data_IF_201374130260
#
_entry.id   IF_201374130260
#
_cell.length_a   1.000
_cell.length_b   1.000
_cell.length_c   1.000
_cell.angle_alpha   90.00
_cell.angle_beta   90.00
_cell.angle_gamma   90.00
#
_symmetry.space_group_name_H-M   'P 1'
#
loop_
_entity.id
_entity.type
_entity.pdbx_description
1 polymer ?
#
# COMPACT_ATOMS: atom_id res chain seq x y z
N UNK A 1 -49.25 23.66 20.24
CA UNK A 1 -48.33 22.89 19.42
C UNK A 1 -47.69 21.72 19.62
N UNK A 2 -48.05 20.52 18.12
CA UNK A 2 -47.64 19.53 18.15
C UNK A 2 -46.46 19.23 17.44
N UNK A 3 -45.50 18.54 18.21
CA UNK A 3 -44.43 18.09 17.75
C UNK A 3 -44.26 17.19 16.52
N UNK A 4 -44.34 16.89 15.15
CA UNK A 4 -44.56 15.64 13.89
C UNK A 4 -43.11 15.73 14.16
N UNK A 5 -43.13 14.22 14.74
CA UNK A 5 -41.46 13.31 14.20
C UNK A 5 -41.80 12.80 13.13
N UNK A 6 -40.74 13.36 11.95
CA UNK A 6 -40.62 13.10 10.94
C UNK A 6 -39.70 11.66 10.94
N UNK A 7 -39.36 10.14 10.30
CA UNK A 7 -39.04 9.25 10.18
C UNK A 7 -37.79 9.47 9.27
N UNK A 8 -36.97 9.28 9.75
CA UNK A 8 -35.77 9.16 8.51
C UNK A 8 -34.95 7.54 8.11
N UNK A 9 -35.52 7.71 6.56
CA UNK A 9 -35.32 6.27 6.05
C UNK A 9 -33.86 5.77 6.06
N UNK A 10 -32.84 6.39 6.36
CA UNK A 10 -31.28 5.71 6.48
C UNK A 10 -30.75 4.62 7.38
N UNK A 11 -31.23 3.53 7.51
CA UNK A 11 -30.74 2.34 8.17
C UNK A 11 -29.54 2.36 8.45
N UNK A 12 -29.10 2.64 9.41
CA UNK A 12 -27.48 2.78 10.35
C UNK A 12 -28.08 2.25 12.04
N UNK A 13 -27.58 1.14 11.83
CA UNK A 13 -27.57 0.66 13.42
C UNK A 13 -26.31 1.10 14.06
N UNK A 14 -26.78 2.05 15.22
CA UNK A 14 -25.60 2.16 16.21
C UNK A 14 -26.05 1.14 17.37
N UNK A 15 -25.09 0.46 17.27
CA UNK A 15 -25.24 -0.50 18.83
C UNK A 15 -24.12 -0.02 19.51
N UNK A 16 -24.61 0.75 20.50
CA UNK A 16 -24.51 1.42 21.96
C UNK A 16 -23.92 0.27 22.51
N UNK A 17 -23.16 -0.81 23.34
CA UNK A 17 -23.74 -2.06 24.34
C UNK A 17 -22.53 -0.68 25.08
N UNK A 18 -23.28 -0.49 26.49
CA UNK A 18 -22.40 -0.74 28.20
C UNK A 18 -22.10 -1.84 28.35
N UNK A 19 -21.04 -2.18 29.36
CA UNK A 19 -20.66 -2.95 30.12
C UNK A 19 -19.95 -2.17 31.40
N UNK A 20 -20.74 -2.19 32.47
CA UNK A 20 -19.85 -2.20 33.46
C UNK A 20 -19.21 -2.68 34.06
N UNK A 21 -18.10 -2.67 34.68
CA UNK A 21 -17.57 -3.89 35.32
C UNK A 21 -16.25 -3.05 35.90
N UNK A 22 -17.00 -3.06 37.39
CA UNK A 22 -15.98 -2.38 38.27
C UNK A 22 -14.66 -3.02 38.94
N UNK A 23 -13.53 -2.46 38.84
CA UNK A 23 -12.30 -2.29 39.71
C UNK A 23 -12.03 -3.69 39.89
N UNK A 24 -10.74 -3.65 39.43
CA UNK A 24 -9.70 -4.31 40.42
C UNK A 24 -8.14 -3.95 39.59
N UNK A 25 -7.12 -3.45 40.28
CA UNK A 25 -6.20 -2.82 39.71
C UNK A 25 -4.99 -4.14 39.56
N UNK A 26 -4.54 -4.04 38.77
CA UNK A 26 -2.65 -4.29 38.95
C UNK A 26 -1.76 -3.82 37.47
N UNK A 27 -0.69 -3.25 37.88
CA UNK A 27 0.28 -2.23 36.63
C UNK A 27 0.06 -3.02 35.45
N UNK A 28 -0.09 -2.82 33.90
CA UNK A 28 0.68 -2.63 33.45
C UNK A 28 0.88 -1.53 32.56
N UNK A 29 1.51 -0.55 33.01
CA UNK A 29 2.05 1.15 32.17
C UNK A 29 2.40 0.71 31.05
N UNK A 30 1.61 1.02 29.34
CA UNK A 30 2.40 0.92 28.47
C UNK A 30 3.74 1.72 28.56
N UNK A 31 4.43 0.66 28.39
CA UNK A 31 5.90 1.21 28.38
C UNK A 31 6.09 1.03 26.47
N UNK A 32 6.01 2.50 26.15
CA UNK A 32 6.36 2.51 24.74
C UNK A 32 7.65 3.07 25.22
N UNK A 33 8.79 1.78 25.32
CA UNK A 33 10.11 1.70 24.94
C UNK A 33 9.88 1.82 23.56
N UNK A 34 10.79 3.31 23.15
CA UNK A 34 11.04 3.90 22.00
C UNK A 34 12.80 3.79 21.81
N UNK A 35 12.76 2.37 22.04
CA UNK A 35 13.82 1.75 21.81
C UNK A 35 14.20 1.68 20.10
N UNK A 36 15.33 1.92 19.77
CA UNK A 36 15.05 1.45 18.27
C UNK A 36 15.08 0.01 17.54
N UNK A 37 14.29 -0.09 17.01
CA UNK A 37 13.93 -1.50 16.76
C UNK A 37 15.75 -2.03 16.17
N UNK A 38 15.83 -3.60 16.57
CA UNK A 38 17.23 -3.92 16.99
C UNK A 38 17.12 -4.46 14.68
N UNK A 39 18.46 -3.97 14.24
CA UNK A 39 18.99 -3.84 13.14
C UNK A 39 18.60 -4.81 12.44
N UNK A 40 17.99 -4.94 11.53
CA UNK A 40 17.64 -6.63 11.11
C UNK A 40 18.29 -7.11 10.09
N UNK A 41 18.23 -8.68 10.11
CA UNK A 41 19.12 -9.31 9.04
C UNK A 41 18.80 -9.19 7.68
N UNK A 42 19.21 -9.66 6.56
CA UNK A 42 19.24 -9.69 5.32
C UNK A 42 17.21 -10.64 5.39
N UNK A 43 17.58 -11.80 6.16
CA UNK A 43 16.27 -12.82 6.19
C UNK A 43 15.05 -12.25 7.23
N UNK A 44 15.83 -11.48 7.71
CA UNK A 44 14.38 -11.24 8.73
C UNK A 44 13.79 -10.10 8.05
N UNK A 45 14.40 -9.03 7.48
CA UNK A 45 13.61 -8.11 6.35
C UNK A 45 13.05 -8.80 5.37
N UNK A 46 13.34 -10.03 4.95
CA UNK A 46 13.13 -10.54 3.55
C UNK A 46 11.27 -11.23 4.17
N UNK A 47 11.56 -12.07 5.62
CA UNK A 47 10.70 -12.19 6.21
C UNK A 47 9.38 -11.43 6.72
N UNK A 48 10.28 -10.18 7.07
CA UNK A 48 9.05 -9.16 7.97
C UNK A 48 8.16 -8.16 6.92
N UNK A 49 8.82 -8.33 5.23
CA UNK A 49 8.06 -7.39 4.14
C UNK A 49 7.69 -8.46 3.36
N UNK A 50 7.93 -9.95 4.25
CA UNK A 50 7.29 -11.12 2.69
C UNK A 50 8.05 -10.80 1.13
N UNK A 51 9.36 -10.38 0.92
CA UNK A 51 9.99 -10.22 0.10
C UNK A 51 11.16 -10.96 -0.58
N UNK A 52 11.77 -11.35 -1.49
CA UNK A 52 12.52 -12.60 -1.38
C UNK A 52 13.91 -11.80 -1.58
N UNK A 53 14.76 -12.39 -1.02
CA UNK A 53 16.33 -12.05 -0.30
C UNK A 53 17.22 -11.45 -1.74
N UNK A 54 16.10 -12.44 -2.77
CA UNK A 54 16.73 -11.32 -4.57
C UNK A 54 16.51 -10.20 -4.63
N UNK A 55 15.09 -9.64 -3.91
CA UNK A 55 14.39 -8.72 -4.36
C UNK A 55 15.30 -7.37 -3.66
N UNK A 56 16.02 -7.96 -1.95
CA UNK A 56 16.74 -7.24 -1.02
C UNK A 56 18.04 -6.80 -1.73
N UNK A 57 18.25 -7.33 -2.36
CA UNK A 57 19.76 -7.62 -3.37
C UNK A 57 19.66 -6.58 -4.11
N UNK A 58 18.62 -6.68 -5.35
CA UNK A 58 18.67 -6.02 -6.35
C UNK A 58 18.30 -4.44 -5.79
N UNK A 59 17.66 -4.45 -4.64
CA UNK A 59 17.60 -2.67 -3.91
C UNK A 59 19.21 -2.29 -3.73
N UNK A 60 19.27 -3.15 -2.74
CA UNK A 60 20.71 -2.92 -2.69
C UNK A 60 21.74 -2.30 -4.28
N UNK A 61 21.94 -3.09 -4.80
CA UNK A 61 22.57 -3.18 -5.70
C UNK A 61 22.85 -1.52 -6.87
N UNK A 62 20.83 -1.14 -6.92
CA UNK A 62 20.42 -0.35 -7.30
C UNK A 62 20.64 1.07 -6.13
N UNK A 63 21.06 0.80 -5.00
CA UNK A 63 21.96 2.40 -4.37
C UNK A 63 20.16 2.65 -3.04
N UNK A 64 19.49 2.11 -3.22
CA UNK A 64 18.04 2.48 -2.84
C UNK A 64 17.62 2.21 -1.37
N UNK A 65 18.71 0.81 -1.01
CA UNK A 65 18.83 0.43 0.59
C UNK A 65 20.35 0.08 0.62
N UNK A 66 20.70 0.71 1.97
CA UNK A 66 22.00 0.53 2.21
C UNK A 66 22.34 -0.05 3.89
N UNK A 67 22.59 -1.36 3.65
CA UNK A 67 22.56 -1.46 4.88
C UNK A 67 24.00 -1.52 5.60
N UNK A 68 24.08 -1.52 7.01
CA UNK A 68 25.54 -1.46 7.42
C UNK A 68 26.25 -2.64 7.25
N UNK A 69 27.43 -2.99 7.01
CA UNK A 69 28.05 -4.26 7.05
C UNK A 69 29.30 -3.85 8.53
N UNK A 70 28.85 -5.44 8.87
CA UNK A 70 29.61 -5.68 10.09
C UNK A 70 30.22 -7.40 9.77
N UNK A 71 31.47 -6.90 8.80
CA UNK A 71 31.64 -8.53 8.55
C UNK A 71 31.34 -9.02 7.56
N UNK A 72 31.15 -10.28 7.25
CA UNK A 72 30.26 -10.98 6.11
C UNK A 72 28.32 -10.26 6.11
N UNK A 73 27.95 -9.89 7.51
CA UNK A 73 26.72 -9.62 7.83
C UNK A 73 26.07 -8.35 7.23
N UNK A 74 25.19 -8.01 6.76
CA UNK A 74 24.21 -7.30 6.28
C UNK A 74 23.32 -7.03 7.51
N UNK A 75 23.15 -5.46 8.07
CA UNK A 75 22.08 -4.93 8.82
C UNK A 75 21.35 -3.83 8.41
N UNK A 76 19.99 -3.91 8.51
CA UNK A 76 19.08 -2.79 8.09
C UNK A 76 18.65 -2.18 9.13
N UNK A 77 18.55 -1.08 9.71
CA UNK A 77 18.58 -0.23 10.60
C UNK A 77 17.36 0.07 9.59
N UNK A 78 16.55 1.17 10.84
CA UNK A 78 14.54 1.30 11.12
C UNK A 78 14.70 2.18 9.65
N UNK A 79 16.14 3.16 9.34
CA UNK A 79 15.75 3.77 7.93
C UNK A 79 15.81 2.75 6.75
N UNK A 80 16.46 1.96 6.59
CA UNK A 80 16.15 0.64 5.52
C UNK A 80 14.91 0.22 5.58
N UNK A 81 14.05 0.43 6.84
CA UNK A 81 12.88 -0.47 6.83
C UNK A 81 11.45 0.36 6.47
N UNK A 82 11.81 1.85 6.69
CA UNK A 82 11.12 2.72 6.01
C UNK A 82 11.21 3.16 4.88
N UNK A 83 12.41 2.73 4.21
CA UNK A 83 12.69 3.13 2.80
C UNK A 83 12.20 1.58 1.75
N UNK A 84 12.31 0.63 2.52
CA UNK A 84 11.29 -0.84 1.80
C UNK A 84 10.10 -0.89 1.76
N UNK A 85 9.67 -0.31 3.03
CA UNK A 85 8.08 0.12 3.18
C UNK A 85 7.86 1.32 2.04
N UNK A 86 8.52 1.82 2.09
CA UNK A 86 8.25 3.14 0.69
C UNK A 86 8.53 2.75 -0.69
N UNK A 87 9.45 1.61 -0.75
CA UNK A 87 9.77 0.97 -2.12
C UNK A 87 8.84 -0.09 -2.80
N UNK A 88 8.17 -0.79 -1.52
CA UNK A 88 7.13 -1.53 -1.84
C UNK A 88 5.77 -1.07 -2.41
N UNK A 89 5.57 0.14 -1.82
CA UNK A 89 4.17 0.86 -1.73
C UNK A 89 4.12 1.14 -3.40
N UNK A 90 4.89 2.55 -3.57
CA UNK A 90 5.18 2.88 -4.63
C UNK A 90 5.56 2.19 -6.21
N UNK A 91 6.05 1.07 -5.63
CA UNK A 91 5.93 0.04 -6.50
C UNK A 91 4.37 -0.79 -7.12
N UNK A 92 3.73 -0.43 -6.29
CA UNK A 92 2.58 -1.01 -6.13
C UNK A 92 1.63 -0.04 -6.77
N UNK A 93 1.70 1.25 -7.00
CA UNK A 93 1.28 2.29 -7.31
C UNK A 93 1.62 2.63 -9.12
N UNK A 94 2.22 1.90 -9.26
CA UNK A 94 2.77 1.69 -10.70
C UNK A 94 4.03 2.83 -10.73
N UNK A 95 4.92 3.71 -10.12
CA UNK A 95 5.99 4.20 -10.50
C UNK A 95 7.11 3.16 -10.20
N UNK A 96 7.75 3.45 -11.31
CA UNK A 96 9.55 3.37 -11.88
C UNK A 96 10.38 3.39 -10.61
N UNK A 97 11.41 2.24 -10.72
CA UNK A 97 12.50 2.62 -9.65
C UNK A 97 13.11 3.81 -9.88
N UNK A 98 13.21 4.41 -11.02
CA UNK A 98 14.10 6.02 -11.01
C UNK A 98 13.33 7.23 -10.09
N UNK A 99 11.79 7.17 -10.42
CA UNK A 99 10.88 7.79 -9.76
C UNK A 99 11.55 7.70 -8.39
N UNK A 100 11.04 6.22 -7.57
CA UNK A 100 11.54 5.89 -6.61
C UNK A 100 12.51 6.25 -5.64
N UNK A 101 14.03 5.94 -6.65
CA UNK A 101 14.87 6.89 -6.10
C UNK A 101 14.91 8.16 -6.07
N UNK A 102 14.41 8.79 -6.74
CA UNK A 102 14.33 10.39 -6.95
C UNK A 102 13.57 10.75 -5.35
N UNK A 103 12.23 10.20 -5.08
CA UNK A 103 11.64 10.26 -3.87
C UNK A 103 12.24 9.92 -2.53
N UNK A 104 13.28 9.40 -2.62
CA UNK A 104 13.69 8.03 -1.53
C UNK A 104 15.21 9.69 -1.28
N UNK A 105 15.62 10.07 -2.11
CA UNK A 105 16.68 11.09 -1.95
C UNK A 105 15.78 12.17 -1.37
N UNK A 106 15.03 12.78 -1.76
CA UNK A 106 14.28 14.20 -1.63
C UNK A 106 13.83 13.93 0.20
N UNK A 107 13.36 12.86 0.58
CA UNK A 107 13.18 11.96 1.65
C UNK A 107 14.12 12.72 3.13
N UNK A 108 15.41 12.27 2.64
CA UNK A 108 16.57 12.66 3.33
C UNK A 108 16.59 14.00 3.97
N UNK A 109 15.96 14.97 2.99
CA UNK A 109 16.10 16.51 3.95
C UNK A 109 15.26 17.12 4.74
N UNK A 110 14.04 15.95 4.89
CA UNK A 110 12.69 16.23 5.80
C UNK A 110 12.63 15.11 6.55
N UNK A 111 13.23 15.10 8.00
CA UNK A 111 12.84 14.34 8.99
C UNK A 111 12.56 14.96 9.88
N UNK A 112 10.84 14.75 10.35
CA UNK A 112 10.66 14.40 11.34
C UNK A 112 8.87 14.38 11.25
N UNK A 113 8.15 12.61 11.85
CA UNK A 113 7.15 13.11 12.04
C UNK A 113 5.89 13.71 10.97
N UNK A 114 6.09 13.29 9.44
CA UNK A 114 5.00 12.90 8.91
C UNK A 114 4.91 11.69 8.91
N UNK A 115 3.34 10.98 9.30
CA UNK A 115 3.05 10.00 8.91
C UNK A 115 3.48 9.37 7.65
N UNK A 116 3.25 7.77 7.41
CA UNK A 116 3.65 7.03 6.27
C UNK A 116 3.13 7.18 5.29
N UNK A 117 2.71 8.37 5.33
CA UNK A 117 1.86 9.12 3.61
C UNK A 117 3.09 9.36 3.14
N UNK A 118 3.39 9.06 2.06
CA UNK A 118 3.97 8.95 0.74
C UNK A 118 4.20 10.42 0.72
N UNK A 119 5.34 10.45 0.83
CA UNK A 119 6.45 12.30 0.96
C UNK A 119 6.46 12.52 -0.59
N UNK A 120 5.90 11.95 -1.67
CA UNK A 120 5.23 12.53 -2.71
C UNK A 120 4.84 13.71 -3.00
N UNK A 121 5.40 14.51 -3.99
CA UNK A 121 4.84 16.27 -4.37
C UNK A 121 3.78 15.72 -4.74
N UNK A 122 2.53 16.26 -4.10
CA UNK A 122 0.91 15.85 -4.89
C UNK A 122 0.94 16.39 -6.63
N UNK A 123 1.77 16.94 -6.63
CA UNK A 123 1.98 17.01 -8.38
C UNK A 123 2.04 15.52 -9.04
N UNK A 124 3.05 14.40 -8.77
CA UNK A 124 3.49 13.56 -9.41
C UNK A 124 2.30 12.35 -9.24
N UNK A 125 1.40 12.46 -7.67
CA UNK A 125 0.32 11.50 -6.96
C UNK A 125 -1.17 11.96 -8.29
N UNK A 126 -1.13 13.39 -8.28
CA UNK A 126 -2.40 13.50 -9.60
C UNK A 126 -1.80 12.87 -10.86
N UNK A 127 -0.34 13.65 -11.42
CA UNK A 127 0.27 12.71 -12.48
C UNK A 127 -0.08 11.37 -13.13
N UNK A 128 0.38 10.62 -11.53
CA UNK A 128 0.18 9.29 -11.90
C UNK A 128 -1.38 8.90 -11.59
N UNK A 129 -2.36 9.10 -11.21
CA UNK A 129 -3.85 9.34 -11.05
C UNK A 129 -4.11 9.23 -12.57
N UNK A 130 -3.45 10.36 -13.20
CA UNK A 130 -4.06 10.55 -14.44
C UNK A 130 -3.83 9.75 -15.59
N UNK A 131 -2.63 9.31 -15.05
CA UNK A 131 -1.94 7.86 -16.13
C UNK A 131 -2.74 6.83 -16.02
N UNK A 132 -3.24 6.21 -14.72
CA UNK A 132 -3.80 5.10 -13.96
C UNK A 132 -5.03 4.92 -15.17
N UNK A 133 -5.65 6.23 -14.78
CA UNK A 133 -7.29 6.50 -15.29
C UNK A 133 -7.34 6.46 -16.82
N UNK A 134 -6.55 6.81 -17.63
CA UNK A 134 -6.33 6.54 -19.08
C UNK A 134 -6.04 5.63 -19.34
N UNK A 135 -5.12 4.78 -18.65
CA UNK A 135 -4.66 2.81 -18.92
C UNK A 135 -6.29 2.21 -18.49
N UNK A 136 -6.91 2.52 -17.58
CA UNK A 136 -8.18 1.53 -16.92
C UNK A 136 -8.97 2.03 -18.38
N UNK A 137 -9.55 3.52 -18.54
CA UNK A 137 -10.00 3.26 -20.24
C UNK A 137 -9.80 2.51 -21.28
N UNK A 138 -8.72 3.03 -21.69
CA UNK A 138 -7.69 1.85 -22.75
C UNK A 138 -8.53 0.15 -22.48
N UNK A 139 -8.30 0.01 -21.60
CA UNK A 139 -8.20 -1.13 -20.76
C UNK A 139 -9.76 -1.65 -21.23
N UNK A 140 -10.29 -0.83 -20.61
CA UNK A 140 -12.00 -1.07 -20.75
C UNK A 140 -12.90 -1.02 -21.82
N UNK A 141 -12.06 -0.08 -23.29
CA UNK A 141 -12.55 -0.33 -24.02
C UNK A 141 -11.93 -1.89 -24.41
N UNK A 142 -10.96 -2.32 -24.69
CA UNK A 142 -10.40 -3.13 -25.40
C UNK A 142 -11.31 -4.48 -24.62
N UNK A 143 -11.60 -4.46 -23.53
CA UNK A 143 -12.60 -5.44 -22.79
C UNK A 143 -13.69 -5.59 -23.73
N UNK A 144 -14.44 -4.48 -23.81
CA UNK A 144 -15.83 -3.96 -24.69
C UNK A 144 -15.65 -4.51 -25.99
N UNK A 145 -14.52 -4.35 -26.61
CA UNK A 145 -14.40 -4.55 -28.16
C UNK A 145 -14.01 -6.31 -28.24
N UNK A 146 -13.55 -7.47 -27.29
CA UNK A 146 -13.26 -8.48 -26.88
C UNK A 146 -14.28 -9.01 -26.30
N UNK A 147 -15.21 -8.49 -25.55
CA UNK A 147 -16.96 -8.98 -25.62
C UNK A 147 -17.67 -8.96 -26.92
N UNK A 148 -18.22 -8.18 -27.43
CA UNK A 148 -18.48 -7.84 -28.91
C UNK A 148 -18.43 -8.73 -29.54
N UNK A 149 -16.75 -9.18 -29.79
CA UNK A 149 -16.41 -10.18 -30.99
C UNK A 149 -16.69 -11.98 -30.51
N UNK A 150 -16.95 -11.64 -29.12
CA UNK A 150 -17.21 -12.99 -28.56
C UNK A 150 -18.54 -12.95 -28.76
N UNK A 151 -19.78 -11.94 -28.45
CA UNK A 151 -21.09 -12.40 -29.05
C UNK A 151 -21.28 -12.80 -30.08
N UNK A 152 -20.64 -12.14 -31.17
CA UNK A 152 -20.68 -11.98 -32.58
C UNK A 152 -20.78 -13.86 -32.93
N UNK A 153 -19.61 -14.46 -32.44
CA UNK A 153 -19.00 -15.36 -32.31
C UNK A 153 -19.76 -16.66 -31.94
N UNK A 154 -20.22 -15.98 -30.78
CA UNK A 154 -21.22 -17.38 -30.28
C UNK A 154 -22.53 -17.38 -31.02
N UNK A 155 -22.89 -16.31 -31.22
CA UNK A 155 -24.23 -16.16 -32.35
C UNK A 155 -24.35 -16.60 -33.45
N UNK A 156 -23.13 -16.37 -34.48
CA UNK A 156 -22.87 -17.17 -35.70
C UNK A 156 -23.03 -18.92 -35.62
N UNK A 157 -22.07 -19.21 -34.40
CA UNK A 157 -22.21 -21.00 -33.84
C UNK A 157 -23.37 -21.82 -33.41
N UNK A 158 -24.29 -20.57 -32.78
CA UNK A 158 -25.91 -21.17 -32.68
C UNK A 158 -26.70 -21.31 -33.60
N UNK A 159 -26.77 -20.07 -35.07
CA UNK A 159 -27.30 -20.00 -35.93
C UNK A 159 -26.86 -21.17 -37.06
N UNK A 160 -25.89 -21.62 -36.78
CA UNK A 160 -24.61 -22.74 -38.00
C UNK A 160 -25.23 -24.21 -37.39
N UNK A 161 -25.77 -23.36 -36.21
CA UNK A 161 -26.11 -25.44 -35.44
C UNK A 161 -27.60 -26.01 -36.13
N UNK A 162 -28.53 -24.66 -35.85
CA UNK A 162 -29.90 -24.97 -36.75
C UNK A 162 -30.16 -25.18 -38.00
N UNK A 163 -29.41 -24.53 -39.15
CA UNK A 163 -29.40 -24.69 -40.08
C UNK A 163 -28.87 -26.08 -41.05
#
# INVERSE_FOLDING_TARGET
MHTHLERDPRGRANIAIGEDHRAASSGERFSQSSAPAPASTIREMARDFGVSIRALRFYEDRGLLRPKREGAMRFYEERERRNLKMILKSKQLGFTLAEISAMLASQSELLEAAELEMALPPEQIIAQIGFLERQRQELDAAIMELRKAHCRLVETKFLGAIA
#
